data_IF_503176859214
#
_entry.id   IF_503176859214
#
_cell.length_a   1.000
_cell.length_b   1.000
_cell.length_c   1.000
_cell.angle_alpha   90.00
_cell.angle_beta   90.00
_cell.angle_gamma   90.00
#
_symmetry.space_group_name_H-M   'P 1'
#
loop_
_entity.id
_entity.type
_entity.pdbx_description
1 polymer ?
#
# COMPACT_ATOMS: atom_id res chain seq x y z
N UNK A 1 -12.64 -13.22 14.34
CA UNK A 1 -11.10 -13.36 13.85
C UNK A 1 -10.09 -12.70 15.20
N UNK A 2 -8.93 -12.77 15.83
CA UNK A 2 -8.51 -12.35 16.63
C UNK A 2 -7.52 -11.09 15.93
N UNK A 3 -7.35 -10.05 16.79
CA UNK A 3 -6.87 -9.05 16.33
C UNK A 3 -5.56 -9.24 16.27
N UNK A 4 -5.02 -9.93 16.94
CA UNK A 4 -3.47 -10.11 17.40
C UNK A 4 -3.23 -11.18 15.75
N UNK A 5 -4.42 -12.41 15.74
CA UNK A 5 -4.03 -12.64 14.22
C UNK A 5 -4.32 -12.31 13.12
N UNK A 6 -4.98 -11.05 12.84
CA UNK A 6 -5.19 -10.12 11.70
C UNK A 6 -3.96 -9.20 11.72
N UNK A 7 -3.32 -8.20 12.61
CA UNK A 7 -1.83 -8.08 12.35
C UNK A 7 -0.87 -8.97 11.77
N UNK A 8 -0.87 -10.26 12.36
CA UNK A 8 0.24 -11.44 12.01
C UNK A 8 0.11 -12.02 10.72
N UNK A 9 -1.43 -11.58 10.26
CA UNK A 9 -1.44 -12.33 8.88
C UNK A 9 -0.90 -11.03 7.87
N UNK A 10 -1.64 -9.79 7.97
CA UNK A 10 -0.97 -8.27 7.17
C UNK A 10 0.15 -8.21 7.42
N UNK A 11 1.42 -8.61 8.59
CA UNK A 11 2.36 -8.24 8.41
C UNK A 11 3.00 -9.77 9.40
N UNK A 12 3.36 -10.65 8.40
CA UNK A 12 4.24 -11.34 8.67
C UNK A 12 5.80 -11.32 9.34
N UNK A 13 6.37 -12.41 9.54
CA UNK A 13 7.34 -12.18 10.27
C UNK A 13 8.73 -10.73 9.43
N UNK A 14 8.38 -10.58 8.13
CA UNK A 14 9.23 -9.82 6.80
C UNK A 14 8.57 -8.05 7.09
N UNK A 15 7.63 -8.23 7.84
CA UNK A 15 6.84 -6.90 7.65
C UNK A 15 6.81 -6.20 8.71
N UNK A 16 7.60 -6.25 9.73
CA UNK A 16 7.67 -5.67 11.33
C UNK A 16 8.36 -4.71 11.46
N UNK A 17 9.21 -4.52 10.47
CA UNK A 17 10.23 -3.30 10.17
C UNK A 17 10.11 -2.65 9.06
N UNK A 18 10.61 -1.70 8.14
CA UNK A 18 11.02 -1.40 7.14
C UNK A 18 12.07 -2.17 6.56
N UNK A 19 11.78 -2.65 5.12
CA UNK A 19 12.74 -3.81 4.82
C UNK A 19 14.66 -3.15 4.89
N UNK A 20 14.98 -3.62 5.40
CA UNK A 20 16.51 -3.39 5.60
C UNK A 20 17.53 -3.47 4.69
N UNK A 21 18.60 -2.70 4.51
CA UNK A 21 19.44 -3.03 3.26
C UNK A 21 20.30 -4.31 3.25
N UNK A 22 19.85 -5.18 4.16
CA UNK A 22 20.29 -6.53 4.67
C UNK A 22 19.35 -7.38 3.42
N UNK A 23 18.30 -7.37 3.60
CA UNK A 23 17.29 -8.18 2.84
C UNK A 23 17.21 -8.09 1.75
N UNK A 24 16.87 -6.52 1.49
CA UNK A 24 16.86 -5.90 0.04
C UNK A 24 18.24 -6.90 -0.62
N UNK A 25 19.74 -6.46 0.13
CA UNK A 25 20.59 -7.01 -0.52
C UNK A 25 20.55 -8.38 -1.03
N UNK A 26 20.35 -9.72 -0.09
CA UNK A 26 19.90 -10.75 0.10
C UNK A 26 18.87 -11.55 -1.24
N UNK A 27 17.85 -10.82 -1.37
CA UNK A 27 16.63 -10.69 -2.31
C UNK A 27 17.13 -10.34 -3.69
N UNK A 28 17.67 -9.01 -4.36
CA UNK A 28 17.65 -8.52 -5.12
C UNK A 28 18.69 -8.34 -5.97
N UNK A 29 20.07 -9.01 -4.89
CA UNK A 29 21.46 -8.81 -5.53
C UNK A 29 22.44 -7.90 -5.28
N UNK A 30 21.52 -6.18 -5.13
CA UNK A 30 21.91 -5.25 -4.79
C UNK A 30 21.71 -4.55 -3.28
N UNK A 31 22.58 -3.27 -3.24
CA UNK A 31 22.18 -2.25 -1.95
C UNK A 31 22.13 -0.97 -2.99
N UNK A 32 20.87 -0.42 -3.04
CA UNK A 32 20.80 0.74 -3.61
C UNK A 32 21.35 2.08 -2.74
N UNK A 33 20.92 1.97 -1.08
CA UNK A 33 20.87 2.97 -0.34
C UNK A 33 22.37 3.65 -0.44
N UNK A 34 22.52 5.07 -0.34
CA UNK A 34 23.25 6.02 0.40
C UNK A 34 23.62 5.81 1.46
N UNK A 35 23.07 5.65 2.49
CA UNK A 35 23.57 5.37 3.73
C UNK A 35 24.15 3.82 3.75
N UNK A 36 25.24 3.65 3.50
CA UNK A 36 26.03 2.46 2.83
C UNK A 36 27.93 2.64 2.52
N UNK A 37 28.72 1.66 2.81
CA UNK A 37 29.79 1.81 2.91
C UNK A 37 30.21 2.61 1.42
N UNK A 38 29.67 1.94 0.33
CA UNK A 38 29.79 2.94 -0.63
C UNK A 38 30.05 4.42 -0.73
N UNK A 39 29.35 5.36 0.43
CA UNK A 39 29.65 6.41 0.31
C UNK A 39 29.78 6.57 1.86
N UNK A 40 30.98 6.18 2.26
CA UNK A 40 31.29 6.60 3.71
C UNK A 40 30.71 6.46 5.07
N UNK A 41 29.50 5.47 4.98
CA UNK A 41 29.17 5.12 5.75
C UNK A 41 29.53 4.25 6.81
N UNK A 42 29.53 4.15 8.13
CA UNK A 42 29.65 2.64 8.71
C UNK A 42 29.07 1.36 8.21
N UNK A 43 29.10 0.28 7.43
CA UNK A 43 28.42 -1.01 7.10
C UNK A 43 27.39 -1.41 8.44
N UNK A 44 26.24 -1.38 8.00
CA UNK A 44 25.00 -1.24 9.30
C UNK A 44 23.84 -2.17 8.27
N UNK A 45 23.57 -3.05 7.77
CA UNK A 45 23.00 -3.94 7.43
C UNK A 45 21.19 -3.82 7.85
N UNK A 46 21.13 -3.69 8.96
CA UNK A 46 19.90 -3.47 9.60
C UNK A 46 19.14 -2.02 9.69
N UNK A 47 19.73 -0.89 8.40
CA UNK A 47 19.41 -0.18 8.15
C UNK A 47 18.11 -0.31 7.31
N UNK A 48 17.59 0.68 7.07
CA UNK A 48 16.26 0.76 6.27
C UNK A 48 16.80 0.68 4.89
N UNK A 49 16.58 -0.18 4.18
CA UNK A 49 16.62 0.01 2.48
C UNK A 49 16.35 1.59 1.85
N UNK A 50 16.66 2.21 1.66
CA UNK A 50 16.47 3.92 0.74
C UNK A 50 16.83 3.89 -0.46
N UNK A 51 16.80 5.25 -1.31
CA UNK A 51 16.83 5.29 -2.53
C UNK A 51 16.75 4.25 -3.36
N UNK A 52 15.51 3.22 -3.19
CA UNK A 52 14.95 2.64 -3.60
C UNK A 52 13.93 2.92 -4.51
N UNK A 53 13.29 3.48 -5.74
CA UNK A 53 11.74 3.20 -6.77
C UNK A 53 11.01 2.62 -5.85
N UNK A 54 9.52 3.26 -6.36
CA UNK A 54 8.22 2.18 -6.22
C UNK A 54 8.22 1.18 -6.91
N UNK A 55 9.03 0.76 -7.80
CA UNK A 55 9.14 0.17 -9.29
C UNK A 55 10.06 -1.21 -8.79
N UNK A 56 11.02 -0.47 -8.22
CA UNK A 56 11.89 -1.53 -7.31
C UNK A 56 11.82 -2.00 -5.86
N UNK A 57 10.89 -1.36 -5.27
CA UNK A 57 9.82 -1.85 -4.07
C UNK A 57 9.16 -2.94 -4.63
N UNK A 58 8.17 -2.90 -5.27
CA UNK A 58 7.25 -3.62 -6.13
C UNK A 58 7.50 -5.38 -6.39
N UNK A 59 8.96 -4.71 -7.44
CA UNK A 59 9.56 -5.38 -7.47
C UNK A 59 10.06 -6.58 -6.81
N UNK A 60 10.50 -5.90 -5.47
CA UNK A 60 11.27 -6.63 -4.26
C UNK A 60 9.83 -7.40 -3.84
N UNK A 61 8.73 -7.06 -3.74
CA UNK A 61 7.25 -7.93 -2.95
C UNK A 61 7.22 -8.85 -4.15
N UNK A 62 7.30 -9.01 -5.75
CA UNK A 62 7.34 -9.88 -6.48
C UNK A 62 8.33 -10.78 -6.33
N UNK A 63 9.34 -10.64 -6.02
CA UNK A 63 10.48 -11.60 -6.02
C UNK A 63 10.35 -12.32 -4.34
N UNK A 64 9.67 -11.95 -3.29
CA UNK A 64 9.33 -12.37 -2.22
C UNK A 64 8.15 -13.36 -2.51
N UNK A 65 7.16 -13.01 -3.13
CA UNK A 65 6.17 -13.78 -3.65
C UNK A 65 6.83 -15.30 -4.34
N UNK A 66 7.55 -15.59 -5.15
CA UNK A 66 7.93 -16.21 -5.77
C UNK A 66 8.69 -17.29 -4.83
N UNK A 67 9.72 -16.40 -4.08
CA UNK A 67 10.86 -17.10 -2.72
C UNK A 67 9.94 -17.93 -1.65
N UNK A 68 9.22 -17.19 -1.54
CA UNK A 68 8.23 -18.01 -0.23
C UNK A 68 7.09 -18.63 -0.79
N UNK A 69 6.80 -18.83 -1.98
CA UNK A 69 5.86 -19.83 -2.51
C UNK A 69 6.74 -21.00 -3.14
N UNK A 70 7.77 -20.78 -3.81
CA UNK A 70 8.81 -21.79 -3.69
C UNK A 70 9.23 -22.41 -2.06
N UNK A 71 9.27 -22.11 -1.41
CA UNK A 71 9.35 -22.48 -0.10
C UNK A 71 8.24 -23.17 0.59
N UNK A 72 7.14 -22.99 0.20
CA UNK A 72 6.07 -23.75 0.65
C UNK A 72 5.28 -22.56 2.00
N UNK A 73 6.01 -21.41 1.89
CA UNK A 73 5.72 -20.50 3.13
C UNK A 73 4.97 -19.33 2.74
N UNK A 74 4.54 -19.48 1.87
CA UNK A 74 3.50 -18.11 1.08
C UNK A 74 1.78 -18.97 1.23
N UNK A 75 1.15 -18.58 1.77
CA UNK A 75 -0.44 -19.34 2.32
C UNK A 75 -1.06 -18.97 0.67
N UNK A 76 -1.09 -20.31 0.66
CA UNK A 76 -2.48 -19.92 -0.59
C UNK A 76 -3.31 -18.72 -0.71
N UNK A 77 -3.61 -17.88 -1.98
CA UNK A 77 -4.71 -16.59 -1.57
C UNK A 77 -3.73 -15.44 -1.14
N UNK A 78 -2.85 -15.65 -0.67
CA UNK A 78 -2.00 -14.75 -0.44
C UNK A 78 -0.64 -14.13 -1.28
N UNK A 79 -0.31 -12.85 -0.89
CA UNK A 79 1.01 -12.43 -1.03
C UNK A 79 1.28 -11.24 -0.76
N UNK A 80 2.81 -10.94 -0.92
CA UNK A 80 3.45 -9.71 -0.04
C UNK A 80 3.29 -8.61 -1.66
N UNK A 81 2.99 -7.54 -0.83
CA UNK A 81 2.92 -6.35 -2.05
C UNK A 81 2.87 -5.04 -0.66
N UNK A 82 3.08 -3.91 -1.31
CA UNK A 82 3.20 -2.75 -0.79
C UNK A 82 1.93 -2.40 -0.15
N UNK A 83 1.56 -1.65 0.96
CA UNK A 83 0.41 -1.51 2.28
C UNK A 83 -0.19 -0.61 1.27
N UNK A 84 -1.72 -0.31 1.35
CA UNK A 84 -2.44 0.67 0.72
C UNK A 84 -2.01 1.79 1.86
N UNK A 85 -2.31 2.47 1.18
CA UNK A 85 -2.42 3.94 2.35
C UNK A 85 -3.52 3.72 3.75
N UNK A 86 -4.58 3.40 3.91
CA UNK A 86 -5.33 2.76 4.33
C UNK A 86 -4.78 1.45 5.48
N UNK A 87 -4.11 0.54 5.11
CA UNK A 87 -3.28 -0.74 5.72
C UNK A 87 -1.80 0.20 6.70
N UNK A 88 -1.36 0.68 6.39
CA UNK A 88 -0.39 1.73 6.74
C UNK A 88 -0.55 2.36 7.45
N UNK A 89 -1.82 3.11 7.41
CA UNK A 89 -2.64 3.96 8.52
C UNK A 89 -2.92 3.04 10.02
N UNK A 90 -3.67 2.09 9.61
CA UNK A 90 -4.56 1.30 10.26
C UNK A 90 -3.17 0.44 11.82
N UNK A 91 -2.23 -0.20 10.69
CA UNK A 91 -1.23 -0.71 10.97
C UNK A 91 0.01 0.04 12.20
N UNK A 92 -0.08 1.08 11.58
CA UNK A 92 0.53 2.61 12.32
C UNK A 92 -0.45 2.90 13.66
N UNK A 93 -1.38 2.55 13.86
CA UNK A 93 -2.30 3.18 14.92
C UNK A 93 -2.47 1.91 15.98
N UNK A 94 -2.50 0.51 15.48
CA UNK A 94 -2.38 -0.30 16.63
C UNK A 94 -3.09 -0.36 17.48
N UNK A 95 -4.68 0.37 17.11
CA UNK A 95 -5.64 0.56 18.07
C UNK A 95 -6.11 1.68 18.85
N UNK A 96 -4.78 2.73 18.55
CA UNK A 96 -4.94 4.10 18.77
C UNK A 96 -5.34 5.46 18.23
N UNK A 97 -5.73 5.85 18.97
CA UNK A 97 -6.74 7.31 18.48
C UNK A 97 -6.39 8.44 18.34
N UNK A 98 -5.00 8.28 19.22
CA UNK A 98 -3.92 9.58 18.91
C UNK A 98 -3.34 9.45 17.65
N UNK A 99 -2.50 11.12 17.53
CA UNK A 99 -1.64 11.10 16.25
C UNK A 99 -0.78 10.25 16.11
N UNK A 100 0.14 9.50 17.14
CA UNK A 100 1.04 8.64 17.19
C UNK A 100 0.55 7.15 18.26
N UNK A 101 2.03 6.00 18.20
CA UNK A 101 1.06 5.16 19.12
C UNK A 101 1.70 5.13 20.28
N UNK A 102 2.55 6.67 20.44
CA UNK A 102 3.34 6.96 21.65
C UNK A 102 2.14 7.76 21.98
N UNK A 103 1.10 8.05 21.59
CA UNK A 103 -0.26 9.09 22.72
C UNK A 103 0.10 10.30 21.86
N UNK A 104 -0.04 11.60 22.20
CA UNK A 104 -0.79 12.84 21.96
C UNK A 104 0.55 13.34 21.20
N UNK A 105 1.55 13.34 21.37
CA UNK A 105 3.17 14.01 21.17
C UNK A 105 4.01 13.11 20.60
N UNK A 106 4.88 13.85 19.32
CA UNK A 106 6.42 13.09 19.34
C UNK A 106 7.18 13.71 20.08
N UNK A 107 8.26 12.88 20.87
CA UNK A 107 9.16 13.93 21.55
C UNK A 107 10.72 13.25 20.75
N UNK A 108 12.02 13.98 21.51
CA UNK A 108 12.95 13.88 21.10
C UNK A 108 13.58 12.19 21.43
N UNK A 109 13.56 11.07 21.13
CA UNK A 109 14.31 9.99 21.78
C UNK A 109 13.52 8.59 21.46
N UNK A 110 12.13 9.28 21.28
CA UNK A 110 10.85 8.11 20.75
C UNK A 110 11.05 7.39 19.27
N UNK A 111 11.66 8.52 18.48
CA UNK A 111 11.77 7.98 16.79
C UNK A 111 12.96 8.57 16.71
N UNK A 112 13.37 8.49 15.34
CA UNK A 112 14.63 9.16 14.27
C UNK A 112 13.97 10.03 13.68
N UNK A 113 13.80 11.01 13.88
CA UNK A 113 13.53 12.09 12.91
C UNK A 113 14.03 13.74 13.55
N UNK A 114 13.95 14.81 13.12
CA UNK A 114 14.54 16.01 12.71
C UNK A 114 13.94 16.77 14.39
N UNK A 115 14.16 16.52 15.42
CA UNK A 115 13.61 17.59 16.59
C UNK A 115 14.47 18.92 16.68
N UNK A 116 15.72 18.56 16.73
CA UNK A 116 17.41 19.64 16.33
C UNK A 116 16.36 20.76 15.78
N UNK A 117 16.44 20.87 14.83
CA UNK A 117 16.09 21.87 13.51
C UNK A 117 14.68 22.32 13.17
N UNK A 118 13.99 20.75 13.26
CA UNK A 118 12.54 20.80 12.70
C UNK A 118 11.63 20.78 13.29
N UNK A 119 11.38 20.21 14.81
CA UNK A 119 10.98 20.24 16.25
C UNK A 119 9.87 18.96 16.47
N UNK A 120 9.83 19.01 17.62
CA UNK A 120 8.66 17.81 18.15
C UNK A 120 7.60 18.44 17.56
N UNK A 121 6.49 17.12 17.62
CA UNK A 121 5.20 17.90 17.54
C UNK A 121 4.53 17.66 19.00
N UNK A 122 3.53 18.41 19.34
CA UNK A 122 3.25 18.76 20.58
C UNK A 122 1.46 19.10 20.06
N UNK A 123 0.24 18.31 20.59
CA UNK A 123 -0.96 18.42 20.46
C UNK A 123 -1.45 19.20 20.59
N UNK A 124 -2.34 20.15 19.83
CA UNK A 124 -2.89 21.59 20.06
C UNK A 124 -1.47 22.48 19.79
N UNK A 125 -0.79 22.35 19.66
CA UNK A 125 0.26 23.32 19.11
C UNK A 125 1.10 23.27 18.10
N UNK A 126 1.92 21.88 17.25
CA UNK A 126 1.80 21.70 16.56
C UNK A 126 3.63 21.21 16.51
N UNK A 127 4.07 21.60 15.53
CA UNK A 127 5.26 21.53 15.89
C UNK A 127 6.34 22.64 16.28
N UNK A 128 6.84 21.88 17.56
CA UNK A 128 7.54 22.84 18.50
C UNK A 128 9.29 22.68 18.47
N UNK A 129 9.80 24.03 18.31
CA UNK A 129 11.19 23.85 18.52
C UNK A 129 11.86 23.15 19.39
N UNK A 130 13.17 22.13 19.27
CA UNK A 130 13.79 21.25 20.69
C UNK A 130 15.00 21.77 20.47
N UNK A 131 15.88 22.68 20.68
CA UNK A 131 17.13 22.66 19.75
C UNK A 131 18.15 21.72 20.86
N UNK A 132 17.64 21.39 21.91
CA UNK A 132 18.50 20.18 22.53
C UNK A 132 17.83 18.82 21.92
N UNK A 133 16.66 18.88 20.49
CA UNK A 133 16.46 17.26 20.42
C UNK A 133 17.49 16.64 19.64
N UNK A 134 17.41 15.24 19.26
CA UNK A 134 18.49 14.87 18.30
C UNK A 134 17.99 14.53 16.93
N UNK A 135 19.50 15.06 16.03
CA UNK A 135 18.45 15.16 14.84
C UNK A 135 20.04 13.96 14.18
N UNK A 136 19.52 12.85 14.14
CA UNK A 136 20.77 12.00 14.13
C UNK A 136 21.72 11.92 12.21
N UNK A 137 20.96 12.50 11.66
CA UNK A 137 21.28 13.07 10.15
C UNK A 137 21.20 11.91 9.30
N UNK A 138 20.55 10.77 9.47
CA UNK A 138 20.92 9.50 8.51
C UNK A 138 19.74 8.79 9.42
N UNK A 139 19.41 7.25 9.19
CA UNK A 139 18.21 6.38 9.44
C UNK A 139 19.44 5.45 10.27
N UNK A 140 18.71 5.20 11.27
CA UNK A 140 18.72 4.12 11.99
C UNK A 140 19.09 2.76 11.78
N UNK A 141 19.05 1.71 12.45
CA UNK A 141 19.10 0.27 12.32
C UNK A 141 17.66 0.04 12.71
N UNK A 142 16.97 -0.57 12.13
CA UNK A 142 15.25 -0.81 12.47
C UNK A 142 15.26 -1.56 13.65
N UNK A 143 14.35 -1.37 13.92
CA UNK A 143 13.79 -1.51 15.76
C UNK A 143 14.86 -1.05 16.77
N UNK A 144 15.21 0.40 16.45
CA UNK A 144 15.58 0.94 17.70
C UNK A 144 14.90 1.63 18.12
N UNK A 145 13.71 1.57 18.26
CA UNK A 145 12.51 2.49 19.08
C UNK A 145 11.26 1.43 19.26
N UNK A 146 10.51 1.93 20.40
CA UNK A 146 9.86 0.67 20.84
C UNK A 146 8.87 0.67 19.90
N UNK A 147 8.01 -0.89 19.62
CA UNK A 147 7.50 -1.13 18.86
C UNK A 147 5.49 -0.70 19.36
N UNK A 148 4.85 -0.17 18.18
CA UNK A 148 3.65 -0.22 18.63
C UNK A 148 2.48 -1.24 19.33
N UNK A 149 1.36 -1.61 19.43
CA UNK A 149 0.30 -2.37 20.50
C UNK A 149 0.62 -3.73 19.54
N UNK A 150 1.23 -3.89 18.41
CA UNK A 150 0.90 -5.18 17.47
C UNK A 150 2.38 -5.71 17.19
N UNK A 151 3.54 -5.06 17.79
CA UNK A 151 4.74 -5.17 17.43
C UNK A 151 5.20 -4.52 16.26
N UNK A 152 4.74 -3.90 15.79
CA UNK A 152 5.45 -2.77 14.16
C UNK A 152 6.11 -2.04 14.97
N UNK A 153 7.71 -1.86 14.72
CA UNK A 153 8.42 -0.27 14.59
C UNK A 153 8.92 0.36 13.61
N UNK A 154 9.37 1.31 14.25
CA UNK A 154 9.69 2.38 13.33
C UNK A 154 8.48 3.57 12.22
N UNK A 155 7.19 3.18 13.14
CA UNK A 155 6.35 3.70 12.20
C UNK A 155 5.84 5.17 12.13
N UNK A 156 7.05 5.63 12.98
CA UNK A 156 7.40 7.39 13.61
C UNK A 156 8.18 7.90 12.82
N UNK A 157 8.90 7.45 11.92
CA UNK A 157 10.19 8.68 11.34
C UNK A 157 10.90 7.17 10.79
N UNK A 158 12.35 7.45 11.00
CA UNK A 158 13.52 6.80 10.20
C UNK A 158 13.43 6.63 8.98
N UNK A 159 12.62 6.36 8.15
CA UNK A 159 12.59 6.78 6.67
C UNK A 159 11.00 6.47 6.45
N UNK A 160 10.47 7.59 5.50
CA UNK A 160 9.05 7.55 4.83
C UNK A 160 8.67 5.86 3.99
N UNK A 161 7.39 5.22 3.87
CA UNK A 161 7.69 4.44 3.49
C UNK A 161 6.55 4.52 2.32
N UNK A 162 7.15 3.84 1.25
CA UNK A 162 5.96 3.43 0.05
C UNK A 162 4.62 2.88 0.34
N UNK A 163 3.75 3.45 -0.30
CA UNK A 163 2.46 2.97 -0.31
C UNK A 163 2.44 2.56 -1.59
N UNK A 164 0.82 1.16 -2.25
CA UNK A 164 0.54 1.65 -3.38
C UNK A 164 0.02 2.14 -3.84
N UNK A 165 0.01 2.91 -4.64
CA UNK A 165 -0.92 3.93 -5.86
C UNK A 165 -2.65 3.38 -5.22
N UNK A 166 -3.62 4.18 -5.05
CA UNK A 166 -4.75 4.10 -4.99
C UNK A 166 -5.43 5.27 -6.11
N UNK A 167 -5.02 4.57 -7.66
CA UNK A 167 -5.97 5.39 -8.88
C UNK A 167 -5.00 4.88 -9.77
N UNK A 168 -5.10 3.86 -11.03
CA UNK A 168 -6.49 4.27 -11.99
C UNK A 168 -6.57 2.66 -12.14
N UNK A 169 -6.49 1.77 -11.54
CA UNK A 169 -7.29 0.15 -11.97
C UNK A 169 -7.54 -0.91 -10.85
N UNK A 170 -7.48 -0.48 -9.84
CA UNK A 170 -8.38 -1.58 -8.90
C UNK A 170 -8.94 -0.89 -8.06
N UNK A 171 -10.11 -0.80 -8.01
CA UNK A 171 -10.73 0.10 -7.03
C UNK A 171 -11.81 -0.91 -6.67
N UNK A 172 -11.97 -0.31 -4.69
CA UNK A 172 -13.01 -1.08 -4.28
C UNK A 172 -12.95 -2.87 -3.78
N UNK A 173 -12.35 -2.81 -2.65
CA UNK A 173 -12.80 -3.91 -1.45
C UNK A 173 -12.72 -3.09 -0.40
N UNK A 174 -13.49 -2.25 0.56
CA UNK A 174 -13.35 -1.69 2.09
C UNK A 174 -13.70 -2.63 2.70
N UNK A 175 -13.02 -3.55 3.72
CA UNK A 175 -13.38 -4.41 4.61
C UNK A 175 -13.59 -2.93 5.92
N UNK A 176 -14.54 -2.99 6.42
CA UNK A 176 -15.85 -1.90 7.09
C UNK A 176 -14.79 -0.81 8.01
N UNK A 177 -14.45 0.18 7.54
CA UNK A 177 -15.01 1.55 8.50
C UNK A 177 -15.15 2.59 7.44
N UNK A 178 -15.56 4.00 7.86
CA UNK A 178 -15.52 4.96 6.36
C UNK A 178 -15.13 5.34 5.82
N UNK A 179 -14.26 5.32 4.31
CA UNK A 179 -12.99 5.55 3.87
C UNK A 179 -12.88 7.23 4.18
N UNK A 180 -11.41 7.12 4.70
CA UNK A 180 -10.88 8.56 4.90
C UNK A 180 -10.60 9.16 3.62
N UNK A 181 -11.60 9.64 3.02
CA UNK A 181 -11.01 10.54 1.47
C UNK A 181 -10.28 11.78 2.02
N UNK A 182 -8.70 11.46 1.63
CA UNK A 182 -7.43 12.12 1.69
C UNK A 182 -8.51 13.45 0.51
N UNK A 183 -8.25 14.82 0.68
CA UNK A 183 -8.96 15.85 -0.31
C UNK A 183 -7.43 16.22 -1.25
N UNK A 184 -6.34 15.30 -0.66
CA UNK A 184 -4.83 15.35 -1.82
C UNK A 184 -4.67 14.66 -3.18
N UNK A 185 -6.16 14.57 -3.88
CA UNK A 185 -5.83 13.51 -5.19
C UNK A 185 -5.56 14.24 -6.02
N UNK A 186 -4.09 14.35 -6.13
CA UNK A 186 -3.34 15.35 -7.50
C UNK A 186 -2.71 14.54 -7.86
N UNK A 187 -3.21 13.73 -9.41
CA UNK A 187 -2.69 13.17 -10.24
C UNK A 187 -2.41 11.46 -9.82
N UNK A 188 -2.94 10.57 -10.89
CA UNK A 188 -2.43 8.46 -11.37
C UNK A 188 -0.76 8.75 -11.09
N UNK A 189 -0.38 9.86 -10.84
CA UNK A 189 1.44 9.40 -11.03
C UNK A 189 1.93 9.83 -9.56
N UNK A 190 1.05 10.18 -8.50
CA UNK A 190 1.34 10.42 -7.05
C UNK A 190 0.99 9.12 -6.55
N UNK A 191 2.40 8.26 -5.84
CA UNK A 191 2.62 8.04 -5.09
C UNK A 191 2.12 8.20 -3.93
N UNK A 192 1.60 7.52 -2.87
CA UNK A 192 1.78 7.81 -1.06
C UNK A 192 2.86 7.52 -0.34
N UNK A 193 3.66 8.09 0.68
CA UNK A 193 4.87 7.65 1.59
C UNK A 193 3.90 8.00 2.94
N UNK A 194 4.35 7.15 3.70
CA UNK A 194 3.77 7.32 5.41
C UNK A 194 4.86 7.02 6.47
N UNK A 195 4.71 7.59 7.95
CA UNK A 195 5.69 7.50 8.41
C UNK A 195 6.43 9.07 9.00
N UNK A 196 7.24 9.71 7.94
CA UNK A 196 7.65 10.47 8.37
C UNK A 196 9.06 10.16 8.12
N UNK A 197 10.03 10.95 8.16
CA UNK A 197 12.05 10.49 8.11
C UNK A 197 12.90 11.33 9.12
N UNK A 198 14.20 10.64 8.94
CA UNK A 198 14.96 10.76 9.90
C UNK A 198 15.36 12.33 9.57
N UNK A 199 14.56 13.07 8.74
CA UNK A 199 15.22 14.09 7.92
C UNK A 199 14.08 15.48 8.75
N UNK A 200 12.57 14.71 8.89
CA UNK A 200 11.92 15.79 9.04
C UNK A 200 11.12 15.98 10.46
N UNK A 201 9.94 17.18 10.42
CA UNK A 201 9.25 17.49 12.05
C UNK A 201 8.73 16.19 12.70
N UNK A 202 8.45 16.16 13.38
CA UNK A 202 7.39 15.56 14.05
C UNK A 202 6.33 15.19 13.62
N UNK A 203 5.52 16.36 13.10
CA UNK A 203 4.39 16.58 12.56
C UNK A 203 4.05 15.73 11.40
N UNK A 204 5.14 15.64 10.29
CA UNK A 204 5.17 14.80 9.14
C UNK A 204 5.16 13.55 9.94
N UNK A 205 5.71 12.84 11.10
CA UNK A 205 5.66 11.49 11.21
C UNK A 205 4.17 10.66 11.57
N UNK A 206 3.37 11.79 11.97
CA UNK A 206 1.59 11.77 12.65
C UNK A 206 1.57 10.40 11.78
N UNK A 207 0.79 9.35 12.30
CA UNK A 207 -0.14 8.20 11.68
C UNK A 207 -0.84 8.34 10.62
N UNK A 208 -1.38 9.50 10.44
CA UNK A 208 -2.68 10.16 9.11
C UNK A 208 -1.66 11.11 8.63
N UNK A 209 -0.61 11.31 8.31
CA UNK A 209 -0.07 12.40 7.87
C UNK A 209 0.66 11.50 6.40
N UNK A 210 -0.07 12.44 4.99
CA UNK A 210 0.12 11.60 4.16
C UNK A 210 1.35 12.24 3.21
N UNK A 211 2.54 12.28 2.90
CA UNK A 211 3.79 12.49 1.93
C UNK A 211 3.07 11.62 0.93
N UNK A 212 3.66 12.90 -0.14
CA UNK A 212 3.65 12.60 -1.50
C UNK A 212 4.96 12.50 -2.16
N UNK A 213 4.84 11.67 -3.33
CA UNK A 213 6.18 11.11 -4.28
C UNK A 213 5.68 10.89 -5.56
N UNK A 214 6.37 11.25 -6.65
CA UNK A 214 6.28 10.82 -7.74
C UNK A 214 6.82 9.40 -8.02
N UNK A 215 5.91 8.42 -8.51
CA UNK A 215 6.23 7.44 -9.03
C UNK A 215 7.62 6.94 -9.68
N UNK A 216 7.38 7.80 -10.90
CA UNK A 216 8.73 7.99 -11.38
C UNK A 216 10.02 8.95 -11.20
N UNK A 217 9.97 9.59 -9.74
CA UNK A 217 10.96 10.21 -9.39
C UNK A 217 12.48 9.02 -8.89
N UNK A 218 13.80 9.38 -8.92
CA UNK A 218 14.44 8.68 -8.42
C UNK A 218 14.26 8.44 -6.91
N UNK A 219 14.54 7.41 -6.73
CA UNK A 219 14.91 7.29 -4.95
C UNK A 219 15.33 8.07 -4.32
N UNK A 220 15.03 8.45 -2.87
CA UNK A 220 15.74 9.67 -2.14
C UNK A 220 16.01 8.53 -1.21
N UNK A 221 16.69 9.46 -0.38
CA UNK A 221 17.87 8.96 1.00
C UNK A 221 17.19 8.84 2.14
N UNK A 222 15.50 9.30 1.95
CA UNK A 222 14.74 9.19 3.10
C UNK A 222 13.51 8.41 2.52
N UNK A 223 13.48 7.46 1.52
CA UNK A 223 12.24 7.05 1.17
C UNK A 223 12.77 5.84 1.07
N UNK A 224 12.04 4.65 2.05
CA UNK A 224 12.26 3.10 2.21
C UNK A 224 10.83 2.68 1.96
N UNK A 225 10.80 1.34 2.04
CA UNK A 225 9.51 0.97 2.47
C UNK A 225 8.64 -0.46 3.35
N UNK A 226 7.96 -1.01 3.30
CA UNK A 226 7.55 -2.04 4.17
C UNK A 226 6.92 -3.06 3.38
N UNK A 227 6.90 -4.34 3.05
CA UNK A 227 6.03 -5.43 2.49
C UNK A 227 4.98 -5.46 3.28
N UNK A 228 3.57 -5.58 3.28
CA UNK A 228 2.36 -6.32 3.46
C UNK A 228 2.05 -7.40 3.13
N UNK A 229 1.65 -8.62 4.03
CA UNK A 229 1.12 -10.01 3.27
C UNK A 229 -0.22 -10.42 3.49
N UNK A 230 -0.86 -9.71 2.16
CA UNK A 230 -2.66 -9.67 2.18
C UNK A 230 -2.51 -10.85 1.79
N UNK A 231 -4.30 -11.24 1.74
CA UNK A 231 -4.71 -11.75 0.72
C UNK A 231 -4.79 -11.15 -0.83
N UNK A 232 -4.72 -12.13 -1.73
CA UNK A 232 -4.96 -11.80 -2.61
C UNK A 232 -5.83 -11.01 -3.25
N UNK A 233 -6.10 -9.54 -3.41
CA UNK A 233 -7.17 -8.98 -3.92
C UNK A 233 -7.71 -9.96 -5.01
N UNK A 234 -8.83 -10.79 -4.97
CA UNK A 234 -9.73 -11.15 -5.57
C UNK A 234 -10.63 -10.11 -6.51
N UNK A 235 -9.84 -10.58 -7.97
CA UNK A 235 -10.82 -9.76 -8.55
C UNK A 235 -12.36 -10.66 -8.98
N UNK A 236 -13.24 -9.95 -8.73
CA UNK A 236 -14.67 -11.21 -8.61
C UNK A 236 -14.15 -12.13 -9.93
N UNK A 237 -14.48 -13.42 -10.33
CA UNK A 237 -14.48 -14.01 -11.23
C UNK A 237 -15.58 -13.44 -11.55
N UNK A 238 -15.71 -13.64 -13.18
CA UNK A 238 -16.83 -13.27 -14.03
C UNK A 238 -18.00 -13.72 -13.58
N UNK A 239 -18.93 -12.95 -12.92
CA UNK A 239 -20.72 -13.10 -12.76
C UNK A 239 -21.02 -12.95 -13.15
N UNK A 240 -22.24 -13.19 -14.11
CA UNK A 240 -23.73 -12.44 -14.02
C UNK A 240 -24.48 -12.12 -12.94
N UNK A 241 -24.24 -10.25 -12.45
CA UNK A 241 -25.31 -9.83 -11.79
C UNK A 241 -26.82 -9.68 -11.71
N UNK A 242 -26.98 -9.84 -12.86
CA UNK A 242 -28.76 -9.47 -13.34
C UNK A 242 -28.97 -9.44 -15.11
N UNK A 243 -30.33 -9.60 -14.85
CA UNK A 243 -31.05 -9.49 -15.93
C UNK A 243 -32.15 -8.25 -15.84
N UNK A 244 -32.58 -7.86 -16.32
CA UNK A 244 -33.65 -7.04 -16.25
C UNK A 244 -34.45 -6.62 -17.72
N UNK A 245 -35.25 -6.05 -17.62
CA UNK A 245 -36.44 -5.72 -18.88
C UNK A 245 -36.24 -4.04 -18.34
N UNK A 246 -36.09 -3.05 -19.32
CA UNK A 246 -36.31 -1.87 -18.74
C UNK A 246 -36.74 -0.93 -19.87
N UNK A 247 -37.72 -0.26 -20.16
CA UNK A 247 -38.31 0.62 -20.94
C UNK A 247 -38.17 0.10 -22.65
N UNK A 248 -38.58 -1.45 -22.44
CA UNK A 248 -38.62 -2.28 -23.70
C UNK A 248 -37.41 -2.40 -24.57
N UNK A 249 -35.95 -2.48 -23.14
CA UNK A 249 -34.57 -2.72 -23.85
C UNK A 249 -34.50 -4.14 -22.92
N UNK A 250 -33.50 -5.07 -23.30
CA UNK A 250 -32.88 -5.89 -22.51
C UNK A 250 -31.57 -5.54 -21.63
N UNK A 251 -31.25 -4.87 -20.25
CA UNK A 251 -30.24 -4.90 -19.43
C UNK A 251 -29.73 -5.97 -19.15
N UNK A 252 -28.10 -6.27 -19.29
CA UNK A 252 -27.57 -7.07 -19.09
C UNK A 252 -26.09 -6.40 -17.71
N UNK A 253 -26.39 -7.00 -16.87
CA UNK A 253 -25.07 -6.24 -16.10
C UNK A 253 -24.46 -7.82 -15.26
N UNK A 254 -23.08 -7.53 -15.38
CA UNK A 254 -21.92 -8.46 -14.02
C UNK A 254 -20.92 -7.94 -14.31
N UNK A 255 -19.99 -8.31 -13.04
CA UNK A 255 -19.06 -8.08 -12.22
C UNK A 255 -18.11 -8.71 -12.92
N UNK A 256 -16.66 -7.92 -13.06
CA UNK A 256 -15.49 -8.67 -13.23
C UNK A 256 -15.12 -8.03 -14.46
N UNK A 257 -13.79 -8.06 -15.02
CA UNK A 257 -12.98 -7.65 -16.01
C UNK A 257 -12.96 -8.40 -17.89
N UNK A 258 -14.28 -9.74 -17.73
CA UNK A 258 -15.12 -10.74 -18.98
C UNK A 258 -15.21 -9.19 -19.76
N UNK A 259 -15.63 -9.86 -20.86
CA UNK A 259 -16.39 -8.92 -22.20
C UNK A 259 -17.36 -9.67 -22.52
N UNK A 260 -18.62 -9.27 -22.58
CA UNK A 260 -19.65 -9.63 -22.95
C UNK A 260 -19.52 -9.86 -24.97
N UNK A 261 -19.85 -11.40 -24.81
CA UNK A 261 -20.20 -12.00 -26.33
C UNK A 261 -21.58 -12.34 -26.74
N UNK A 262 -22.31 -11.84 -27.73
CA UNK A 262 -23.59 -12.24 -28.56
C UNK A 262 -23.27 -13.47 -29.58
N UNK A 263 -24.07 -14.27 -29.75
CA UNK A 263 -24.15 -15.39 -30.95
C UNK A 263 -26.02 -15.79 -31.03
N UNK A 264 -26.27 -16.21 -32.35
CA UNK A 264 -27.58 -16.47 -33.01
C UNK A 264 -27.99 -17.92 -32.19
N UNK A 265 -26.89 -18.57 -32.04
CA UNK A 265 -27.07 -20.24 -31.68
C UNK A 265 -26.25 -20.19 -30.36
N UNK A 266 -26.68 -21.21 -28.75
CA UNK A 266 -25.93 -21.73 -27.94
C UNK A 266 -24.69 -22.12 -28.00
N UNK A 267 -24.10 -22.00 -29.71
CA UNK A 267 -22.74 -22.94 -29.29
C UNK A 267 -22.26 -22.38 -31.29
N UNK A 268 -22.51 -21.06 -31.30
CA UNK A 268 -22.39 -20.77 -32.96
C UNK A 268 -21.41 -18.99 -32.53
N UNK A 269 -20.33 -19.04 -33.41
CA UNK A 269 -19.49 -17.88 -33.13
C UNK A 269 -19.68 -16.67 -32.84
N UNK A 270 -19.22 -16.28 -31.58
CA UNK A 270 -19.40 -15.25 -30.49
C UNK A 270 -18.92 -13.98 -31.09
N UNK A 271 -19.48 -12.94 -30.79
CA UNK A 271 -19.47 -11.75 -31.61
C UNK A 271 -19.17 -11.06 -30.18
N UNK A 272 -17.81 -9.96 -30.09
CA UNK A 272 -17.64 -9.18 -29.14
C UNK A 272 -18.70 -7.78 -28.95
N UNK A 273 -19.36 -7.61 -27.79
CA UNK A 273 -20.00 -6.72 -27.35
C UNK A 273 -19.09 -5.63 -26.59
N UNK A 274 -19.28 -4.26 -26.88
CA UNK A 274 -18.51 -3.51 -25.96
C UNK A 274 -19.73 -2.71 -25.28
N UNK A 275 -19.32 -3.12 -23.42
CA UNK A 275 -20.05 -2.70 -22.66
C UNK A 275 -19.63 -1.18 -22.18
N UNK A 276 -20.92 -0.72 -21.53
CA UNK A 276 -20.49 1.00 -20.65
C UNK A 276 -19.96 0.00 -19.34
N UNK A 277 -18.90 0.81 -19.03
CA UNK A 277 -18.67 1.13 -17.16
C UNK A 277 -18.98 1.69 -16.45
N UNK A 278 -19.48 1.07 -15.67
CA UNK A 278 -19.94 2.30 -14.35
C UNK A 278 -19.09 1.50 -13.14
N UNK A 279 -18.41 1.64 -12.39
CA UNK A 279 -17.08 1.35 -11.68
C UNK A 279 -17.00 -0.34 -11.51
N UNK A 280 -17.48 -1.14 -10.92
CA UNK A 280 -17.08 -2.61 -11.10
C UNK A 280 -17.99 -3.31 -11.31
N UNK A 281 -19.11 -2.52 -12.25
CA UNK A 281 -20.24 -3.05 -12.69
C UNK A 281 -20.05 -2.75 -14.68
N UNK A 282 -20.43 -3.87 -14.91
CA UNK A 282 -20.21 -3.55 -16.56
C UNK A 282 -21.83 -3.78 -17.17
N UNK A 283 -22.78 -2.56 -17.59
CA UNK A 283 -23.82 -2.90 -18.09
C UNK A 283 -24.01 -2.89 -20.07
N UNK A 284 -24.74 -3.65 -20.39
CA UNK A 284 -25.28 -3.59 -21.73
C UNK A 284 -26.44 -3.23 -22.04
N UNK A 285 -27.32 -2.69 -22.99
CA UNK A 285 -28.50 -2.24 -22.60
C UNK A 285 -28.77 -2.22 -24.53
N UNK A 286 -29.78 -2.74 -25.29
CA UNK A 286 -30.30 -3.38 -26.16
C UNK A 286 -32.04 -3.38 -26.12
N UNK A 287 -32.26 -3.13 -27.83
CA UNK A 287 -33.42 -3.48 -28.38
C UNK A 287 -34.10 -4.91 -28.19
N UNK A 288 -35.26 -5.41 -28.04
CA UNK A 288 -35.80 -6.49 -28.18
C UNK A 288 -36.29 -6.47 -29.53
N UNK A 289 -35.66 -6.08 -30.21
CA UNK A 289 -36.54 -5.75 -32.08
C UNK A 289 -35.97 -7.32 -32.60
N UNK A 290 -34.82 -7.95 -32.30
CA UNK A 290 -34.17 -8.56 -33.28
C UNK A 290 -34.59 -10.60 -32.26
N UNK A 291 -33.56 -11.23 -33.69
CA UNK A 291 -34.25 -12.51 -33.25
C UNK A 291 -33.93 -12.90 -32.22
N UNK A 292 -34.30 -14.64 -30.90
CA UNK A 292 -33.31 -14.83 -30.28
C UNK A 292 -31.73 -14.84 -30.47
N UNK A 293 -31.46 -13.69 -29.60
CA UNK A 293 -29.51 -13.95 -29.08
C UNK A 293 -29.37 -14.67 -27.65
N UNK A 294 -28.22 -15.19 -27.64
CA UNK A 294 -27.44 -15.73 -26.78
C UNK A 294 -26.60 -14.95 -26.71
N UNK A 295 -25.91 -15.03 -24.94
CA UNK A 295 -25.14 -13.90 -24.13
C UNK A 295 -24.37 -14.95 -23.58
N UNK A 296 -23.03 -14.46 -23.57
CA UNK A 296 -22.52 -15.28 -22.64
C UNK A 296 -20.88 -13.97 -22.11
N UNK A 297 -21.03 -14.24 -20.87
CA UNK A 297 -19.38 -13.47 -20.09
C UNK A 297 -17.95 -14.57 -21.06
N UNK A 298 -17.04 -13.52 -20.88
CA UNK A 298 -15.78 -14.72 -21.47
C UNK A 298 -14.72 -14.05 -20.00
N UNK A 299 -13.99 -14.93 -19.54
CA UNK A 299 -13.05 -14.67 -18.62
C UNK A 299 -11.75 -14.29 -19.31
#
# INVERSE_FOLDING_TARGET
MDRDLYARLLYGHSAKHEVTQGEFLALMEYNPSYFSQKNGFPEDLNRPVETVTWTEASAYCARLNEVEEAAGRLPPGWEYRLPTDGEWEYACRAGTTTPFHYGPDLKSGTANFNAQQRGEYVRGVGNVPNPSGANLGKPTAVESYQPNAWGLYDMHGNVWEMCSTVGSEFTRIAFTDPPFISPWRRSDLAGHLRGGAWRHDGGSCRSSYPGIFSANQPGSNYVGFRPVLAPVQFQPPVSFSSLALFEGQLVINWIGPGALQSADAITGPWTDVTPRLSGPLYTHTFPIREPAKFYRVRE
#
